data_IF_234116402883
#
_entry.id   IF_234116402883
#
_cell.length_a   1.000
_cell.length_b   1.000
_cell.length_c   1.000
_cell.angle_alpha   90.00
_cell.angle_beta   90.00
_cell.angle_gamma   90.00
#
_symmetry.space_group_name_H-M   'P 1'
#
loop_
_entity.id
_entity.type
_entity.pdbx_description
1 polymer ?
#
# COMPACT_ATOMS: atom_id res chain seq x y z
N UNK A 1 -0.15 12.41 11.49
CA UNK A 1 -0.83 11.58 10.49
C UNK A 1 -1.38 11.42 9.57
N UNK A 2 -1.71 12.69 8.98
CA UNK A 2 -1.85 13.22 7.81
C UNK A 2 -0.93 12.69 6.36
N UNK A 3 0.45 13.07 7.06
CA UNK A 3 1.42 12.90 6.16
C UNK A 3 1.88 11.59 6.58
N UNK A 4 1.25 10.81 7.27
CA UNK A 4 1.85 9.23 7.20
C UNK A 4 1.10 8.16 6.34
N UNK A 5 -0.48 8.31 6.52
CA UNK A 5 -1.50 8.38 5.57
C UNK A 5 -0.95 8.29 4.29
N UNK A 6 -0.96 9.64 4.06
CA UNK A 6 -0.82 10.24 2.54
C UNK A 6 0.51 9.20 1.69
N UNK A 7 1.50 9.20 3.09
CA UNK A 7 2.72 8.15 2.63
C UNK A 7 2.39 6.55 2.07
N UNK A 8 1.49 6.29 3.03
CA UNK A 8 0.85 4.59 2.86
C UNK A 8 -0.35 4.56 1.38
N UNK A 9 -0.55 5.85 1.50
CA UNK A 9 -1.82 5.48 0.06
C UNK A 9 -0.73 5.55 -1.16
N UNK A 10 -0.15 6.03 -0.84
CA UNK A 10 1.01 6.39 -1.97
C UNK A 10 2.08 5.20 -2.90
N UNK A 11 2.16 5.01 -1.52
CA UNK A 11 3.12 3.94 -1.70
C UNK A 11 2.11 2.61 -2.17
N UNK A 12 0.92 2.18 -2.05
CA UNK A 12 0.32 1.16 -2.25
C UNK A 12 0.41 1.09 -3.68
N UNK A 13 0.10 2.49 -4.33
CA UNK A 13 -0.05 2.13 -5.60
C UNK A 13 1.32 2.56 -6.56
N UNK A 14 2.39 2.97 -6.05
CA UNK A 14 3.69 2.61 -6.99
C UNK A 14 3.79 1.25 -7.53
N UNK A 15 3.60 -0.25 -6.62
CA UNK A 15 4.50 -1.25 -7.16
C UNK A 15 2.91 -1.80 -8.35
N UNK A 16 1.67 -1.15 -8.48
CA UNK A 16 0.75 -1.95 -9.46
C UNK A 16 1.32 -0.39 -10.88
N UNK A 17 1.71 0.50 -10.27
CA UNK A 17 2.11 1.95 -11.69
C UNK A 17 3.02 1.20 -12.32
N UNK A 18 4.31 0.92 -11.36
CA UNK A 18 5.31 0.21 -11.98
C UNK A 18 5.82 -1.08 -12.66
N UNK A 19 3.89 -2.07 -11.75
CA UNK A 19 4.12 -2.99 -12.97
C UNK A 19 3.84 -2.92 -14.20
N UNK A 20 2.97 -2.60 -14.03
CA UNK A 20 1.99 -1.71 -15.22
C UNK A 20 3.18 -1.28 -16.69
N UNK A 21 3.55 -0.28 -15.91
CA UNK A 21 4.75 0.74 -16.97
C UNK A 21 5.32 -0.25 -17.22
N UNK A 22 6.64 -1.05 -16.43
CA UNK A 22 7.52 -2.07 -17.05
C UNK A 22 6.39 -2.73 -17.89
N UNK A 23 5.45 -3.30 -18.08
CA UNK A 23 5.02 -4.11 -18.95
C UNK A 23 4.93 -3.64 -20.28
N UNK A 24 4.62 -2.54 -20.42
CA UNK A 24 4.00 -1.74 -21.73
C UNK A 24 5.37 -1.11 -22.03
N UNK A 25 6.61 -1.08 -21.18
CA UNK A 25 7.75 -0.09 -21.41
C UNK A 25 7.48 1.26 -21.33
N UNK A 26 7.20 1.85 -20.94
CA UNK A 26 6.41 2.90 -20.52
C UNK A 26 7.66 3.75 -19.57
N UNK A 27 8.58 3.06 -18.88
CA UNK A 27 9.32 3.57 -18.21
C UNK A 27 10.60 2.84 -18.46
N UNK A 28 10.99 3.31 -20.07
CA UNK A 28 12.36 3.26 -20.51
C UNK A 28 13.49 1.75 -19.90
N UNK A 29 12.89 0.16 -20.28
CA UNK A 29 13.51 -0.82 -20.43
C UNK A 29 13.55 -0.89 -18.88
N UNK A 30 12.67 -0.15 -17.64
CA UNK A 30 12.69 -0.86 -16.51
C UNK A 30 12.73 -2.26 -16.31
N UNK A 31 11.96 -3.10 -17.29
CA UNK A 31 11.95 -4.48 -17.29
C UNK A 31 13.19 -5.12 -17.08
N UNK A 32 13.85 -4.12 -17.69
CA UNK A 32 15.65 -4.83 -18.39
C UNK A 32 16.30 -4.83 -17.34
N UNK A 33 15.99 -3.72 -16.59
CA UNK A 33 17.52 -3.37 -15.35
C UNK A 33 17.31 -3.90 -14.24
N UNK A 34 18.22 -4.57 -13.48
CA UNK A 34 18.20 -5.35 -12.40
C UNK A 34 17.54 -4.63 -11.53
N UNK A 35 18.26 -3.00 -11.20
CA UNK A 35 17.47 -2.36 -10.03
C UNK A 35 16.00 -2.29 -10.43
N UNK A 36 15.33 -2.38 -11.19
CA UNK A 36 13.76 -1.90 -11.10
C UNK A 36 13.17 -3.09 -10.84
N UNK A 37 13.51 -4.13 -10.79
CA UNK A 37 13.18 -5.38 -10.76
C UNK A 37 13.40 -5.82 -8.75
N UNK A 38 14.27 -4.98 -8.46
CA UNK A 38 14.87 -5.05 -6.85
C UNK A 38 14.03 -3.83 -6.11
N UNK A 39 14.02 -3.02 -7.08
CA UNK A 39 12.70 -2.06 -6.89
C UNK A 39 11.52 -2.57 -6.14
N UNK A 40 10.95 -3.32 -7.16
CA UNK A 40 9.75 -4.13 -7.08
C UNK A 40 9.62 -4.96 -5.63
N UNK A 41 10.63 -5.60 -5.41
CA UNK A 41 10.64 -6.41 -4.47
C UNK A 41 11.09 -5.68 -3.10
N UNK A 42 11.34 -4.75 -2.88
CA UNK A 42 11.41 -3.99 -2.07
C UNK A 42 10.14 -3.45 -1.37
N UNK A 43 9.44 -2.65 -2.52
CA UNK A 43 7.99 -2.20 -2.06
C UNK A 43 6.98 -3.45 -1.88
N UNK A 44 6.96 -4.68 -2.62
CA UNK A 44 6.16 -5.88 -1.87
C UNK A 44 6.45 -5.99 -1.27
N UNK A 45 7.83 -6.10 0.11
CA UNK A 45 8.08 -6.10 1.17
C UNK A 45 7.77 -5.24 1.84
N UNK A 46 7.65 -3.95 1.72
CA UNK A 46 7.52 -3.02 2.95
C UNK A 46 6.20 -2.43 2.51
N UNK A 47 5.39 -2.41 1.71
CA UNK A 47 4.32 -1.46 1.81
C UNK A 47 2.85 -2.64 2.94
N UNK A 48 2.87 -4.20 2.95
CA UNK A 48 2.09 -4.50 3.56
C UNK A 48 2.44 -4.04 4.72
N UNK A 49 3.53 -4.48 5.76
CA UNK A 49 4.03 -4.11 7.27
C UNK A 49 3.55 -2.67 7.18
N UNK A 50 3.80 -1.54 6.07
CA UNK A 50 3.26 0.19 6.41
C UNK A 50 2.02 0.14 6.27
N UNK A 51 1.34 0.01 5.53
CA UNK A 51 -0.36 -0.23 5.74
C UNK A 51 -0.62 -1.31 7.05
N UNK A 52 -0.51 -2.03 7.47
CA UNK A 52 -0.55 -2.59 8.98
C UNK A 52 -0.06 -2.23 9.97
N UNK A 53 0.99 -1.23 9.97
CA UNK A 53 0.69 -0.52 10.71
C UNK A 53 0.11 0.78 11.02
N UNK A 54 -0.44 1.28 9.56
CA UNK A 54 -1.64 2.16 9.71
C UNK A 54 -2.52 1.77 10.56
N UNK A 55 -3.23 0.75 9.94
CA UNK A 55 -4.23 0.21 10.58
C UNK A 55 -4.26 0.07 12.03
N UNK A 56 -2.91 -0.55 12.44
CA UNK A 56 -3.00 -0.48 14.00
C UNK A 56 -3.13 1.11 14.84
N UNK A 57 -2.32 1.80 14.17
CA UNK A 57 -2.75 3.42 14.32
C UNK A 57 -3.80 3.82 14.55
N UNK A 58 -4.69 3.28 13.42
CA UNK A 58 -6.08 3.78 13.58
C UNK A 58 -6.97 3.16 14.20
N UNK A 59 -6.74 2.04 14.69
CA UNK A 59 -7.69 1.08 15.83
C UNK A 59 -7.12 1.87 17.00
N UNK A 60 -6.25 2.12 17.61
CA UNK A 60 -5.79 3.27 18.77
C UNK A 60 -6.24 3.79 19.22
N UNK A 61 -6.67 4.81 17.70
CA UNK A 61 -6.69 6.27 17.55
C UNK A 61 -7.95 6.05 18.20
N UNK A 62 -8.71 5.27 17.37
CA UNK A 62 -10.27 5.10 17.05
C UNK A 62 -11.16 4.71 19.25
N UNK A 63 -10.42 3.64 19.30
CA UNK A 63 -10.46 3.58 20.96
C UNK A 63 -10.31 4.65 21.72
N UNK A 64 -8.68 5.60 21.71
CA UNK A 64 -8.60 6.38 22.59
C UNK A 64 -9.72 7.80 22.19
N UNK A 65 -10.32 8.17 20.93
CA UNK A 65 -11.22 9.18 20.62
C UNK A 65 -12.64 8.69 20.45
N UNK A 66 -12.95 7.70 20.73
CA UNK A 66 -14.06 7.06 21.05
C UNK A 66 -15.56 7.93 21.27
N UNK A 67 -14.74 8.77 22.77
CA UNK A 67 -15.35 9.33 24.12
C UNK A 67 -15.87 10.78 23.14
N UNK A 68 -14.78 11.05 22.14
CA UNK A 68 -15.31 13.03 22.02
C UNK A 68 -15.15 13.42 20.69
N UNK A 69 -14.96 12.21 19.74
CA UNK A 69 -15.40 12.36 18.02
C UNK A 69 -16.42 12.19 17.49
N UNK A 70 -16.54 12.76 16.31
CA UNK A 70 -18.11 12.26 15.51
C UNK A 70 -17.36 10.46 15.54
N UNK A 71 -18.60 9.36 15.63
CA UNK A 71 -18.89 8.20 15.58
C UNK A 71 -18.62 7.98 14.40
N UNK A 72 -19.20 8.73 12.87
CA UNK A 72 -18.96 8.62 12.23
C UNK A 72 -16.92 8.28 11.83
N UNK A 73 -16.37 9.11 12.34
CA UNK A 73 -15.26 9.77 12.11
C UNK A 73 -14.45 8.52 12.10
N UNK A 74 -14.49 7.99 13.65
CA UNK A 74 -13.92 6.84 14.72
C UNK A 74 -14.38 5.77 13.76
N UNK A 75 -15.02 5.23 13.03
CA UNK A 75 -15.27 4.10 11.92
C UNK A 75 -15.05 3.87 10.83
N UNK A 76 -14.85 5.12 10.15
CA UNK A 76 -14.46 5.27 8.69
C UNK A 76 -12.80 5.35 8.33
N UNK A 77 -12.40 5.99 9.38
CA UNK A 77 -10.54 5.87 9.37
C UNK A 77 -10.14 4.40 8.97
N UNK A 78 -10.30 3.45 10.28
CA UNK A 78 -10.16 1.84 10.36
C UNK A 78 -10.37 1.58 9.23
N UNK A 79 -11.50 2.14 8.74
CA UNK A 79 -11.66 0.87 7.66
C UNK A 79 -11.16 1.19 6.43
N UNK A 80 -10.73 2.62 5.84
CA UNK A 80 -10.11 2.81 5.13
C UNK A 80 -8.82 2.29 5.28
N UNK A 81 -7.90 2.19 6.16
CA UNK A 81 -6.93 1.71 6.64
C UNK A 81 -6.62 0.20 6.32
N UNK A 82 -7.71 -0.47 6.36
CA UNK A 82 -8.20 -2.07 6.43
C UNK A 82 -8.08 -2.21 4.54
N UNK A 83 -9.27 -1.27 3.81
CA UNK A 83 -9.03 -1.17 2.14
C UNK A 83 -7.48 -1.26 1.42
N UNK A 84 -6.67 -0.25 2.30
CA UNK A 84 -5.70 -0.22 1.21
C UNK A 84 -4.28 -1.66 1.74
N UNK A 85 -4.87 -1.94 2.64
CA UNK A 85 -4.05 -3.60 3.51
C UNK A 85 -4.29 -4.17 2.34
N UNK A 86 -5.53 -4.52 2.15
CA UNK A 86 -6.59 -5.74 1.34
C UNK A 86 -5.83 -5.34 -0.03
N UNK A 87 -5.64 -4.35 -0.61
CA UNK A 87 -5.34 -3.83 -2.17
C UNK A 87 -3.98 -4.51 -1.93
N UNK A 88 -2.77 -3.31 -1.39
CA UNK A 88 -2.11 -3.69 -1.10
C UNK A 88 -1.27 -5.68 -1.32
N UNK A 89 -2.09 -6.51 -0.19
CA UNK A 89 -2.35 -7.73 -0.34
C UNK A 89 -2.40 -8.20 -2.07
N UNK A 90 -3.59 -7.79 -2.26
CA UNK A 90 -3.88 -8.06 -4.00
C UNK A 90 -3.11 -7.52 -5.30
N UNK A 91 -2.49 -6.38 -4.58
CA UNK A 91 -1.69 -5.65 -6.17
C UNK A 91 -0.43 -6.78 -6.04
N UNK A 92 0.30 -7.50 -4.27
CA UNK A 92 1.68 -8.22 -4.72
C UNK A 92 1.18 -9.59 -4.92
N UNK A 93 0.08 -10.32 -4.63
CA UNK A 93 -0.37 -11.20 -5.27
C UNK A 93 -0.21 -11.33 -6.89
N UNK A 94 -0.92 -10.13 -7.47
CA UNK A 94 -1.02 -9.95 -8.95
C UNK A 94 0.42 -10.06 -9.50
N UNK A 95 1.30 -9.54 -8.50
CA UNK A 95 2.51 -9.28 -9.41
C UNK A 95 3.09 -10.26 -9.35
N UNK A 96 3.33 -11.14 -7.75
CA UNK A 96 3.42 -12.95 -8.18
C UNK A 96 3.39 -13.61 -8.74
N UNK A 97 2.42 -13.42 -8.97
CA UNK A 97 1.28 -14.53 -10.37
C UNK A 97 2.08 -14.41 -11.41
N UNK A 98 1.99 -12.99 -12.03
CA UNK A 98 2.69 -12.75 -13.14
C UNK A 98 4.70 -13.09 -13.51
N UNK A 99 5.08 -12.60 -12.20
CA UNK A 99 6.32 -13.04 -12.31
C UNK A 99 6.78 -14.38 -12.20
N UNK A 100 6.00 -15.24 -12.10
CA UNK A 100 6.05 -16.76 -12.38
C UNK A 100 5.85 -17.52 -13.02
N UNK A 101 5.51 -16.39 -14.86
CA UNK A 101 5.89 -16.61 -15.95
C UNK A 101 6.80 -16.39 -16.82
#
# INVERSE_FOLDING_TARGET
MNIFRGIAIFLTQLPLILSVGAKYDLIFGFNRINSGFTLLLYLFLLVPPLNLSWIIAEIIRSVKFSRHQSRTVTFLMPLISVFFFVESIAIDLYIASHMRM
#
